data_IF_897239999629
#
_entry.id   IF_897239999629
#
_cell.length_a   1.000
_cell.length_b   1.000
_cell.length_c   1.000
_cell.angle_alpha   90.00
_cell.angle_beta   90.00
_cell.angle_gamma   90.00
#
_symmetry.space_group_name_H-M   'P 1'
#
loop_
_entity.id
_entity.type
_entity.pdbx_description
1 polymer ?
#
# COMPACT_ATOMS: atom_id res chain seq x y z
N UNK A 1 3.14 -14.38 27.46
CA UNK A 1 1.40 -13.27 27.56
C UNK A 1 2.95 -12.56 26.69
N UNK A 2 2.58 -11.22 25.43
CA UNK A 2 3.10 -10.22 25.31
C UNK A 2 3.29 -8.90 26.65
N UNK A 3 3.78 -8.58 26.71
CA UNK A 3 3.39 -7.31 28.07
C UNK A 3 2.86 -6.28 27.55
N UNK A 4 1.83 -5.71 28.08
CA UNK A 4 0.94 -4.81 28.07
C UNK A 4 1.98 -3.50 28.48
N UNK A 5 1.94 -2.62 27.64
CA UNK A 5 2.54 -1.53 27.92
C UNK A 5 1.72 -0.52 28.77
N UNK A 6 2.46 0.22 29.53
CA UNK A 6 2.13 0.99 31.30
C UNK A 6 1.39 2.21 30.53
N UNK A 7 1.66 2.54 29.33
CA UNK A 7 1.45 4.09 28.41
C UNK A 7 0.84 3.55 27.13
N UNK A 8 0.11 4.40 26.35
CA UNK A 8 -0.26 3.84 24.95
C UNK A 8 -0.02 6.27 24.43
N UNK A 9 0.75 6.18 23.90
CA UNK A 9 0.51 7.47 22.78
C UNK A 9 -0.68 7.51 22.09
N UNK A 10 -1.78 8.13 22.76
CA UNK A 10 -3.04 8.76 21.29
C UNK A 10 -2.46 10.02 20.69
N UNK A 11 -2.44 9.85 19.69
CA UNK A 11 -2.28 10.86 18.70
C UNK A 11 -3.55 12.10 19.03
N UNK A 12 -3.34 13.45 19.37
CA UNK A 12 -4.75 13.93 19.16
C UNK A 12 -5.30 14.31 17.94
N UNK A 13 -4.93 13.91 16.59
CA UNK A 13 -4.76 13.88 15.26
C UNK A 13 -5.05 12.82 14.49
N UNK A 14 -5.81 12.41 13.36
CA UNK A 14 -5.48 11.66 12.30
C UNK A 14 -5.73 12.66 10.93
N UNK A 15 -5.47 12.06 9.84
CA UNK A 15 -6.21 12.29 8.65
C UNK A 15 -8.04 11.91 8.42
N UNK A 16 -8.21 13.15 7.83
CA UNK A 16 -9.65 13.17 7.76
C UNK A 16 -10.14 12.08 7.11
N UNK A 17 -11.43 11.80 7.12
CA UNK A 17 -12.21 10.90 6.11
C UNK A 17 -12.42 11.70 4.76
N UNK A 18 -12.42 12.53 4.22
CA UNK A 18 -11.94 12.66 3.20
C UNK A 18 -10.72 12.44 2.42
N UNK A 19 -9.62 13.13 3.14
CA UNK A 19 -8.53 12.59 2.67
C UNK A 19 -7.57 11.28 2.31
N UNK A 20 -8.72 9.62 3.61
CA UNK A 20 -8.67 9.19 3.37
C UNK A 20 -9.13 8.32 2.32
N UNK A 21 -10.30 8.93 1.92
CA UNK A 21 -11.32 8.29 0.65
C UNK A 21 -10.24 8.61 -0.30
N UNK A 22 -9.41 10.01 -0.48
CA UNK A 22 -8.77 10.16 -1.84
C UNK A 22 -7.37 9.42 -1.67
N UNK A 23 -7.12 8.61 -0.58
CA UNK A 23 -6.11 8.30 -0.72
C UNK A 23 -6.13 6.49 -1.14
N UNK A 24 -7.50 5.99 -0.90
CA UNK A 24 -7.98 4.73 -1.49
C UNK A 24 -7.92 5.32 -2.93
N UNK A 25 -8.53 6.57 -3.67
CA UNK A 25 -8.86 6.49 -4.44
C UNK A 25 -7.60 6.78 -5.29
N UNK A 26 -6.58 7.21 -5.20
CA UNK A 26 -5.29 7.41 -5.36
C UNK A 26 -4.44 6.12 -5.74
N UNK A 27 -4.80 5.03 -4.32
CA UNK A 27 -3.71 4.10 -4.48
C UNK A 27 -4.92 2.98 -5.74
N UNK A 28 -6.01 3.07 -5.83
CA UNK A 28 -6.72 2.31 -6.87
C UNK A 28 -5.93 2.99 -8.06
N UNK A 29 -5.91 3.89 -8.38
CA UNK A 29 -5.65 4.05 -9.44
C UNK A 29 -4.04 4.14 -9.99
N UNK A 30 -3.18 4.05 -8.86
CA UNK A 30 -1.49 3.83 -8.51
C UNK A 30 -1.86 2.40 -9.35
N UNK A 31 -2.79 1.56 -8.68
CA UNK A 31 -2.92 -0.04 -9.31
C UNK A 31 -2.94 -0.38 -10.45
N UNK A 32 -4.09 0.43 -10.88
CA UNK A 32 -4.53 0.28 -12.43
C UNK A 32 -3.42 0.87 -13.29
N UNK A 33 -2.13 2.45 -13.06
CA UNK A 33 -1.54 2.35 -13.90
C UNK A 33 -0.02 1.54 -13.95
N UNK A 34 0.08 1.10 -12.74
CA UNK A 34 0.90 0.00 -12.45
C UNK A 34 0.95 -1.58 -13.77
N UNK A 35 -0.36 -1.41 -13.43
CA UNK A 35 -1.09 -3.05 -14.41
C UNK A 35 -0.87 -2.67 -15.56
N UNK A 36 -1.58 -1.28 -16.10
CA UNK A 36 -1.29 -0.72 -18.00
C UNK A 36 -0.02 -0.95 -18.10
N UNK A 37 0.84 -0.70 -17.46
CA UNK A 37 2.27 -0.59 -17.94
C UNK A 37 3.55 -1.77 -17.56
N UNK A 38 2.72 -3.00 -17.23
CA UNK A 38 3.18 -4.23 -17.06
C UNK A 38 2.48 -5.01 -17.55
N UNK A 39 2.42 -5.61 -18.64
CA UNK A 39 1.63 -6.83 -19.02
C UNK A 39 1.75 -8.13 -18.12
N UNK A 40 0.79 -8.66 -18.09
CA UNK A 40 0.40 -9.85 -17.40
C UNK A 40 0.34 -9.86 -15.44
N UNK A 41 0.32 -8.28 -15.36
CA UNK A 41 -0.03 -7.90 -13.73
C UNK A 41 -1.92 -8.23 -13.93
N UNK A 42 -2.38 -8.22 -13.07
CA UNK A 42 -3.66 -8.20 -12.13
C UNK A 42 -3.65 -7.78 -10.90
N UNK A 43 -5.17 -7.35 -10.56
CA UNK A 43 -5.64 -7.36 -9.31
C UNK A 43 -6.07 -9.02 -8.78
N UNK A 44 -5.94 -9.54 -7.65
CA UNK A 44 -5.81 -10.41 -7.25
C UNK A 44 -6.80 -10.58 -5.62
N UNK A 45 -7.40 -10.96 -5.23
CA UNK A 45 -7.87 -10.81 -3.86
C UNK A 45 -7.68 -12.31 -3.09
N UNK A 46 -7.49 -12.14 -1.86
CA UNK A 46 -7.04 -14.00 -1.55
C UNK A 46 -8.01 -13.78 -0.10
N UNK A 47 -9.32 -14.56 0.04
CA UNK A 47 -10.04 -14.42 1.16
C UNK A 47 -10.04 -15.35 2.40
N UNK A 48 -8.95 -16.56 1.20
CA UNK A 48 -8.69 -18.10 2.45
C UNK A 48 -7.14 -18.23 2.82
N UNK A 49 -6.47 -16.61 2.86
CA UNK A 49 -5.09 -16.62 3.49
C UNK A 49 -5.32 -16.95 5.29
N UNK A 50 -4.19 -17.25 6.08
CA UNK A 50 -4.74 -16.93 7.57
C UNK A 50 -5.25 -16.19 7.98
N UNK A 51 -5.68 -15.73 8.74
CA UNK A 51 -6.44 -14.86 9.58
C UNK A 51 -5.53 -14.09 10.10
N UNK A 52 -4.05 -14.26 10.05
CA UNK A 52 -2.86 -12.99 10.72
C UNK A 52 -2.63 -12.08 9.40
N UNK A 53 -3.02 -12.70 8.08
CA UNK A 53 -1.92 -12.17 6.93
C UNK A 53 -2.73 -10.76 7.00
N UNK A 54 -2.07 -10.12 6.64
CA UNK A 54 -2.53 -8.42 6.44
C UNK A 54 -3.45 -8.24 5.40
N UNK A 55 -2.69 -8.61 4.60
CA UNK A 55 -3.62 -8.23 3.35
C UNK A 55 -4.87 -9.07 3.17
N UNK A 56 -5.24 -10.06 3.95
CA UNK A 56 -6.30 -10.73 3.89
C UNK A 56 -7.58 -10.45 3.53
N UNK A 57 -8.82 -10.66 2.25
CA UNK A 57 -9.63 -9.57 1.77
C UNK A 57 -9.10 -8.38 1.38
N UNK A 58 -8.01 -8.14 0.86
CA UNK A 58 -7.78 -6.56 0.65
C UNK A 58 -7.12 -7.27 -0.96
N UNK A 59 -7.48 -5.92 -1.93
CA UNK A 59 -6.90 -6.41 -3.53
C UNK A 59 -5.63 -6.06 -3.35
N UNK A 60 -4.99 -6.99 -4.20
CA UNK A 60 -3.50 -6.94 -4.35
C UNK A 60 -2.76 -7.02 -5.93
N UNK A 61 -1.72 -6.64 -5.99
CA UNK A 61 -1.19 -7.28 -6.95
C UNK A 61 -0.16 -7.96 -6.85
N UNK A 62 0.38 -8.99 -7.41
CA UNK A 62 1.23 -10.27 -7.58
C UNK A 62 2.12 -9.38 -8.64
N UNK A 63 3.51 -10.06 -8.46
CA UNK A 63 4.34 -9.78 -9.91
C UNK A 63 6.01 -9.66 -9.02
N UNK A 64 5.89 -9.41 -7.78
CA UNK A 64 7.12 -8.99 -6.19
C UNK A 64 7.81 -10.45 -6.10
N UNK A 65 8.20 -11.70 -6.55
CA UNK A 65 8.69 -12.43 -5.69
C UNK A 65 7.35 -13.07 -5.08
N UNK A 66 7.45 -13.35 -3.90
CA UNK A 66 6.85 -13.94 -2.75
C UNK A 66 6.16 -12.84 -2.53
N UNK A 67 5.56 -11.87 -2.86
CA UNK A 67 5.58 -10.17 -2.09
C UNK A 67 3.94 -9.70 -3.02
N UNK A 68 3.20 -9.52 -2.34
CA UNK A 68 2.29 -8.73 -2.59
C UNK A 68 2.54 -7.06 -2.76
N UNK A 69 1.94 -6.52 -3.61
CA UNK A 69 1.27 -5.26 -4.11
C UNK A 69 0.24 -4.40 -3.22
N UNK A 70 -0.02 -3.97 -1.81
CA UNK A 70 -1.46 -3.19 -1.96
C UNK A 70 -0.99 -2.01 -2.05
N UNK A 71 -1.46 -1.48 -2.93
CA UNK A 71 -1.34 0.27 -3.44
C UNK A 71 -2.45 1.02 -2.38
N UNK A 72 -3.26 0.26 -2.34
CA UNK A 72 -4.36 1.18 -1.26
C UNK A 72 -3.93 1.40 -0.16
N UNK A 73 -3.75 0.40 0.72
CA UNK A 73 -2.15 0.47 2.09
C UNK A 73 -0.98 1.37 2.02
N UNK A 74 -0.38 1.08 0.95
CA UNK A 74 0.63 1.63 1.22
C UNK A 74 0.37 3.34 0.72
N UNK A 75 -0.64 3.70 -0.61
CA UNK A 75 -1.14 4.98 -0.08
C UNK A 75 -1.89 5.76 0.88
N UNK A 76 -2.41 5.20 1.51
CA UNK A 76 -2.77 5.30 2.83
C UNK A 76 -1.97 5.50 3.39
N UNK A 77 -0.70 4.86 3.92
CA UNK A 77 0.64 5.52 4.68
C UNK A 77 1.31 6.53 4.37
N UNK A 78 1.34 6.49 2.59
CA UNK A 78 2.19 7.60 2.62
C UNK A 78 1.49 9.00 2.56
N UNK A 79 0.21 8.76 2.47
CA UNK A 79 -0.53 9.90 3.09
C UNK A 79 -0.58 10.20 4.87
N UNK A 80 -0.82 9.56 5.33
CA UNK A 80 -0.32 9.75 7.06
C UNK A 80 1.49 10.44 7.19
N UNK A 81 2.15 10.02 6.17
CA UNK A 81 3.90 10.17 6.24
C UNK A 81 3.72 11.53 5.75
N UNK A 82 2.95 12.02 4.88
CA UNK A 82 3.10 13.53 4.26
C UNK A 82 2.37 14.36 5.10
N UNK A 83 0.81 13.84 5.96
CA UNK A 83 0.58 14.87 6.75
C UNK A 83 1.52 14.78 7.86
N UNK A 84 2.47 13.89 8.45
CA UNK A 84 3.66 14.06 9.47
C UNK A 84 5.08 15.07 9.38
N UNK A 85 5.12 15.50 7.73
CA UNK A 85 6.31 15.95 6.58
C UNK A 85 7.49 15.17 6.99
N UNK A 86 7.42 13.48 7.10
CA UNK A 86 8.25 12.88 7.04
C UNK A 86 8.53 12.25 5.74
N UNK A 87 8.05 12.79 4.95
CA UNK A 87 7.85 12.66 2.95
C UNK A 87 7.30 14.05 2.43
N UNK A 88 7.68 14.18 0.95
CA UNK A 88 7.52 14.93 0.26
C UNK A 88 6.62 14.23 -0.68
N UNK A 89 6.23 15.23 -1.44
CA UNK A 89 4.81 14.52 -3.21
C UNK A 89 5.58 13.55 -4.08
N UNK A 90 6.72 14.09 -3.85
CA UNK A 90 7.87 12.58 -4.56
C UNK A 90 7.60 11.28 -4.33
N UNK A 91 7.40 11.00 -3.12
CA UNK A 91 7.30 9.89 -2.66
C UNK A 91 6.12 8.66 -3.18
N UNK A 92 5.05 9.50 -3.86
CA UNK A 92 4.20 8.33 -5.08
C UNK A 92 5.26 8.21 -6.02
N UNK A 93 5.97 8.71 -6.75
CA UNK A 93 6.92 8.80 -7.96
C UNK A 93 7.93 7.74 -7.34
N UNK A 94 8.89 7.91 -6.39
CA UNK A 94 9.87 7.18 -5.88
C UNK A 94 9.49 5.71 -5.40
N UNK A 95 8.08 5.46 -5.05
CA UNK A 95 7.61 4.20 -4.46
C UNK A 95 6.68 3.40 -5.91
N UNK A 96 6.39 4.07 -6.98
CA UNK A 96 6.20 3.83 -8.36
C UNK A 96 8.28 3.43 -8.64
N UNK A 97 9.15 4.10 -8.97
CA UNK A 97 10.19 3.76 -9.60
C UNK A 97 10.88 2.43 -8.37
N UNK A 98 10.60 2.15 -7.12
CA UNK A 98 11.31 1.27 -6.25
C UNK A 98 10.07 0.04 -6.82
N UNK A 99 9.28 -0.12 -7.12
CA UNK A 99 8.22 -1.09 -7.64
C UNK A 99 9.48 -1.95 -9.37
N UNK A 100 8.73 -0.65 -9.93
CA UNK A 100 9.61 -1.68 -11.32
C UNK A 100 10.89 -2.17 -11.28
N UNK A 101 11.90 -1.75 -10.39
CA UNK A 101 12.99 -2.31 -9.88
C UNK A 101 12.59 -3.10 -9.33
N UNK A 102 11.77 -4.05 -8.69
CA UNK A 102 11.78 -5.16 -8.13
C UNK A 102 10.74 -6.33 -8.84
N UNK A 103 10.03 -5.35 -9.92
CA UNK A 103 9.38 -6.36 -10.60
C UNK A 103 9.91 -8.04 -11.40
N UNK A 104 8.98 -8.87 -11.01
CA UNK A 104 9.73 -10.16 -11.67
C UNK A 104 10.02 -10.22 -13.20
N UNK A 105 11.09 -11.04 -13.60
CA UNK A 105 11.59 -10.61 -14.89
C UNK A 105 10.43 -10.67 -16.25
N UNK A 106 9.81 -11.30 -15.43
CA UNK A 106 8.50 -11.77 -16.69
C UNK A 106 7.74 -11.09 -16.95
N UNK A 107 7.96 -9.90 -16.13
CA UNK A 107 6.36 -8.20 -16.14
C UNK A 107 7.14 -7.39 -16.17
N UNK A 108 8.40 -7.16 -16.67
CA UNK A 108 9.31 -6.21 -16.69
C UNK A 108 9.03 -6.26 -18.35
#
# INVERSE_FOLDING_TARGET
RAAVPDEIEIKDWDITIKTRSLAVDIGIYFGEVFIKNHKGLKWEQYLTRSKYHMDKGHMVIKGFGKGLLNSIWSLYITAKRLARKEETGEAVYEFYTMLENRLDEKYK
#
